data_IF_921335730439
#
_entry.id   IF_921335730439
#
_cell.length_a   1.000
_cell.length_b   1.000
_cell.length_c   1.000
_cell.angle_alpha   90.00
_cell.angle_beta   90.00
_cell.angle_gamma   90.00
#
_symmetry.space_group_name_H-M   'P 1'
#
loop_
_entity.id
_entity.type
_entity.pdbx_description
1 polymer ?
#
# COMPACT_ATOMS: atom_id res chain seq x y z
N UNK A 1 -63.27 -68.10 -43.15
CA UNK A 1 -61.60 -67.25 -41.93
C UNK A 1 -61.53 -66.22 -42.48
N UNK A 2 -61.37 -65.19 -42.35
CA UNK A 2 -60.12 -64.24 -43.14
C UNK A 2 -59.30 -63.55 -41.82
N UNK A 3 -58.52 -64.13 -41.72
CA UNK A 3 -57.22 -63.13 -40.77
C UNK A 3 -56.65 -61.86 -41.50
N UNK A 4 -57.30 -60.31 -40.82
CA UNK A 4 -56.74 -59.59 -40.73
C UNK A 4 -54.96 -59.52 -40.17
N UNK A 5 -53.68 -59.23 -40.81
CA UNK A 5 -53.03 -58.85 -40.39
C UNK A 5 -52.36 -58.10 -39.49
N UNK A 6 -52.30 -58.55 -38.24
CA UNK A 6 -51.80 -57.15 -37.39
C UNK A 6 -50.76 -56.84 -37.71
N UNK A 7 -51.07 -55.45 -37.81
CA UNK A 7 -49.93 -54.51 -37.56
C UNK A 7 -48.74 -54.43 -36.68
N UNK A 8 -47.79 -55.24 -37.39
CA UNK A 8 -46.77 -55.06 -36.64
C UNK A 8 -46.18 -53.58 -36.68
N UNK A 9 -46.10 -53.31 -35.10
CA UNK A 9 -45.95 -51.90 -34.71
C UNK A 9 -44.59 -51.51 -34.65
N UNK A 10 -43.33 -51.25 -35.53
CA UNK A 10 -42.23 -51.00 -35.39
C UNK A 10 -41.74 -50.02 -35.64
N UNK A 11 -40.46 -49.26 -35.52
CA UNK A 11 -39.86 -49.28 -34.08
C UNK A 11 -39.93 -47.87 -33.88
N UNK A 12 -41.26 -46.99 -34.29
CA UNK A 12 -40.97 -45.50 -34.06
C UNK A 12 -41.03 -44.78 -32.36
N UNK A 13 -41.60 -45.54 -31.77
CA UNK A 13 -41.25 -45.12 -30.40
C UNK A 13 -39.04 -45.18 -29.88
N UNK A 14 -38.38 -45.85 -30.57
CA UNK A 14 -37.10 -45.90 -30.08
C UNK A 14 -36.32 -45.16 -31.03
N UNK A 15 -37.10 -44.55 -32.41
CA UNK A 15 -36.64 -43.08 -32.43
C UNK A 15 -37.08 -41.98 -31.93
N UNK A 16 -37.86 -41.82 -31.56
CA UNK A 16 -38.81 -40.63 -30.68
C UNK A 16 -38.19 -40.73 -29.44
N UNK A 17 -37.74 -41.20 -28.76
CA UNK A 17 -36.63 -41.87 -27.40
C UNK A 17 -35.09 -41.23 -27.82
N UNK A 18 -34.62 -41.61 -28.65
CA UNK A 18 -33.27 -41.01 -29.46
C UNK A 18 -33.26 -39.74 -29.34
N UNK A 19 -33.92 -39.26 -29.85
CA UNK A 19 -34.12 -37.86 -30.20
C UNK A 19 -34.33 -37.08 -29.24
N UNK A 20 -35.19 -37.39 -28.39
CA UNK A 20 -35.34 -36.60 -27.04
C UNK A 20 -34.06 -36.92 -25.71
N UNK A 21 -33.11 -37.86 -25.90
CA UNK A 21 -31.97 -38.25 -25.28
C UNK A 21 -31.00 -37.09 -25.68
N UNK A 22 -31.23 -37.09 -26.85
CA UNK A 22 -30.23 -36.10 -27.38
C UNK A 22 -30.00 -34.69 -27.75
N UNK A 23 -31.37 -34.71 -27.58
CA UNK A 23 -31.71 -33.04 -27.25
C UNK A 23 -31.56 -32.38 -25.39
N UNK A 24 -31.93 -33.56 -24.40
CA UNK A 24 -31.51 -33.32 -22.88
C UNK A 24 -29.98 -33.44 -22.78
N UNK A 25 -29.16 -34.12 -23.53
CA UNK A 25 -27.55 -34.33 -23.38
C UNK A 25 -26.75 -32.48 -23.97
N UNK A 26 -27.73 -32.15 -25.04
CA UNK A 26 -27.54 -30.85 -25.90
C UNK A 26 -27.70 -29.73 -24.59
N UNK A 27 -28.84 -29.61 -23.75
CA UNK A 27 -29.28 -29.14 -22.76
C UNK A 27 -28.56 -29.17 -21.46
N UNK A 28 -27.87 -30.09 -21.16
CA UNK A 28 -27.28 -30.32 -19.87
C UNK A 28 -25.52 -29.62 -20.49
N UNK A 29 -25.41 -29.90 -22.03
CA UNK A 29 -23.93 -28.85 -22.02
C UNK A 29 -23.99 -27.94 -22.15
N UNK A 30 -25.55 -27.11 -22.82
CA UNK A 30 -25.44 -25.99 -23.07
C UNK A 30 -25.43 -24.97 -21.13
N UNK A 31 -26.10 -25.52 -20.53
CA UNK A 31 -26.00 -25.19 -19.21
C UNK A 31 -24.95 -25.15 -18.54
N UNK A 32 -23.68 -26.26 -18.51
CA UNK A 32 -22.51 -26.10 -18.43
C UNK A 32 -22.16 -25.56 -19.02
N UNK A 33 -22.11 -25.19 -20.03
CA UNK A 33 -20.86 -24.04 -20.82
C UNK A 33 -21.47 -22.38 -20.57
N UNK A 34 -22.90 -22.62 -20.20
CA UNK A 34 -23.23 -21.16 -19.58
C UNK A 34 -23.29 -21.04 -17.69
N UNK A 35 -22.51 -22.07 -17.11
CA UNK A 35 -22.86 -21.82 -16.24
C UNK A 35 -20.88 -21.68 -15.84
N UNK A 36 -20.49 -22.73 -16.54
CA UNK A 36 -18.88 -22.35 -16.73
C UNK A 36 -18.30 -20.89 -17.03
N UNK A 37 -18.74 -20.36 -18.23
CA UNK A 37 -18.76 -19.37 -18.48
C UNK A 37 -19.24 -17.83 -17.44
N UNK A 38 -20.49 -18.03 -16.88
CA UNK A 38 -20.60 -16.88 -15.57
C UNK A 38 -19.74 -17.46 -14.71
N UNK A 39 -19.16 -18.62 -14.22
CA UNK A 39 -17.61 -18.78 -13.27
C UNK A 39 -16.40 -18.10 -13.53
N UNK A 40 -16.62 -18.19 -14.90
CA UNK A 40 -14.92 -17.69 -15.48
C UNK A 40 -15.27 -16.07 -15.65
N UNK A 41 -16.05 -16.04 -16.17
CA UNK A 41 -16.67 -13.82 -15.88
C UNK A 41 -16.69 -13.68 -14.50
N UNK A 42 -17.09 -14.52 -13.87
CA UNK A 42 -17.14 -13.86 -12.05
C UNK A 42 -15.81 -13.95 -11.36
N UNK A 43 -15.07 -15.07 -11.76
CA UNK A 43 -13.55 -15.32 -11.54
C UNK A 43 -12.60 -13.79 -11.98
N UNK A 44 -12.88 -13.50 -13.35
CA UNK A 44 -12.22 -12.42 -14.17
C UNK A 44 -12.74 -11.37 -13.32
N UNK A 45 -14.02 -10.86 -13.19
CA UNK A 45 -14.19 -9.69 -12.78
C UNK A 45 -14.15 -9.48 -11.23
N UNK A 46 -13.96 -10.42 -10.57
CA UNK A 46 -13.53 -10.41 -9.04
C UNK A 46 -12.07 -9.97 -8.60
N UNK A 47 -11.08 -10.65 -9.71
CA UNK A 47 -9.81 -10.13 -9.43
C UNK A 47 -9.31 -9.20 -10.13
N UNK A 48 -9.96 -8.50 -11.20
CA UNK A 48 -9.91 -7.09 -12.07
C UNK A 48 -10.49 -5.95 -10.90
N UNK A 49 -11.66 -5.82 -10.52
CA UNK A 49 -12.07 -5.10 -9.26
C UNK A 49 -11.34 -5.06 -7.97
N UNK A 50 -10.11 -6.47 -7.21
CA UNK A 50 -9.33 -6.25 -6.23
C UNK A 50 -8.16 -5.16 -6.54
N UNK A 51 -7.86 -5.48 -7.95
CA UNK A 51 -6.41 -4.49 -8.26
C UNK A 51 -7.28 -3.32 -8.29
N UNK A 52 -8.03 -2.92 -9.13
CA UNK A 52 -8.47 -1.13 -9.17
C UNK A 52 -8.69 -0.92 -7.57
N UNK A 53 -9.26 -1.59 -6.74
CA UNK A 53 -9.51 -1.28 -5.36
C UNK A 53 -8.25 -1.24 -4.83
N UNK A 54 -7.36 -1.91 -5.11
CA UNK A 54 -6.36 -1.92 -3.93
C UNK A 54 -5.66 -0.48 -4.92
N UNK A 55 -5.24 -0.24 -6.16
CA UNK A 55 -4.63 0.85 -6.53
C UNK A 55 -5.34 2.12 -5.88
N UNK A 56 -6.91 2.38 -5.91
CA UNK A 56 -7.71 3.33 -5.85
C UNK A 56 -7.31 3.37 -3.48
N UNK A 57 -6.97 2.71 -3.34
CA UNK A 57 -7.12 2.37 -2.06
C UNK A 57 -5.27 3.28 -1.44
N UNK A 58 -4.12 2.92 -2.37
CA UNK A 58 -3.01 2.81 -2.19
C UNK A 58 -2.82 4.77 -2.67
N UNK A 59 -3.45 5.29 -3.71
CA UNK A 59 -3.33 6.41 -4.11
C UNK A 59 -4.42 7.78 -3.13
N UNK A 60 -5.30 6.88 -2.14
CA UNK A 60 -5.89 7.50 -1.50
C UNK A 60 -5.13 7.99 -0.19
N UNK A 61 -4.26 6.83 0.38
CA UNK A 61 -3.19 6.62 1.63
C UNK A 61 -2.04 7.59 0.71
N UNK A 62 -1.68 7.84 -0.08
CA UNK A 62 -0.55 8.74 -0.84
C UNK A 62 -1.29 10.12 -0.37
N UNK A 63 -2.60 10.60 -0.43
CA UNK A 63 -3.27 11.94 -0.32
C UNK A 63 -2.95 12.25 0.60
N UNK A 64 -3.46 11.34 1.59
CA UNK A 64 -3.79 11.23 3.09
C UNK A 64 -2.27 11.66 4.37
N UNK A 65 -1.38 10.76 3.72
CA UNK A 65 -0.26 11.16 4.14
C UNK A 65 0.68 12.56 3.53
N UNK A 66 0.74 13.13 2.22
CA UNK A 66 0.58 14.41 1.75
C UNK A 66 -0.03 15.62 2.85
N UNK A 67 -1.44 15.29 3.03
CA UNK A 67 -2.37 15.86 3.46
C UNK A 67 -1.37 16.30 5.53
N UNK A 68 -1.31 14.93 6.40
CA UNK A 68 -0.40 14.64 7.58
C UNK A 68 0.84 15.95 7.18
N UNK A 69 1.79 15.74 6.53
CA UNK A 69 3.22 16.44 5.87
C UNK A 69 2.82 17.98 5.92
N UNK A 70 1.25 18.31 4.90
CA UNK A 70 1.11 19.48 4.92
C UNK A 70 0.79 20.81 6.42
N UNK A 71 0.51 19.62 7.46
CA UNK A 71 -0.31 19.85 8.45
C UNK A 71 0.79 20.48 9.69
N UNK A 72 2.04 19.43 9.59
CA UNK A 72 2.86 19.52 10.70
C UNK A 72 3.35 21.38 10.65
N UNK A 73 3.40 21.65 11.83
CA UNK A 73 4.00 22.93 12.01
C UNK A 73 5.57 22.62 12.12
N UNK A 74 5.93 23.96 11.60
CA UNK A 74 7.64 24.44 11.78
C UNK A 74 8.60 23.26 12.54
N UNK A 75 9.54 22.85 11.78
CA UNK A 75 10.64 21.47 12.57
C UNK A 75 11.68 21.83 11.87
N UNK A 76 13.09 21.28 12.62
CA UNK A 76 14.39 21.48 12.56
C UNK A 76 14.59 20.17 12.49
N UNK A 77 15.96 19.92 12.05
CA UNK A 77 16.74 18.74 11.69
C UNK A 77 17.99 18.85 13.10
N UNK A 78 18.14 17.90 13.59
CA UNK A 78 19.20 17.88 14.59
C UNK A 78 18.69 16.99 15.61
N UNK A 79 19.80 17.48 16.74
CA UNK A 79 19.43 16.80 18.14
C UNK A 79 19.95 18.11 19.10
N UNK A 80 18.95 18.28 20.27
CA UNK A 80 19.29 18.96 21.39
C UNK A 80 20.03 18.36 22.28
N UNK A 81 21.15 19.35 23.07
CA UNK A 81 21.65 18.46 24.16
C UNK A 81 22.29 19.90 24.68
N UNK A 82 22.74 19.82 26.17
CA UNK A 82 23.21 20.61 27.32
C UNK A 82 24.65 20.34 26.89
N UNK A 83 25.53 21.47 26.76
CA UNK A 83 26.71 21.75 26.86
C UNK A 83 27.15 22.54 28.37
N UNK A 84 28.32 22.59 28.66
CA UNK A 84 28.83 22.55 30.41
C UNK A 84 30.12 22.55 29.82
N UNK A 85 30.76 23.91 30.66
CA UNK A 85 32.19 24.72 30.40
C UNK A 85 32.49 24.78 31.24
N UNK A 86 33.90 24.95 31.81
CA UNK A 86 34.88 25.52 32.60
C UNK A 86 35.18 27.33 32.36
N UNK A 87 34.95 28.17 33.20
CA UNK A 87 35.35 29.44 32.90
C UNK A 87 36.66 30.15 32.76
N UNK A 88 37.50 28.86 33.03
CA UNK A 88 39.13 29.41 33.48
C UNK A 88 39.16 30.32 34.38
N UNK A 89 38.36 30.51 34.88
CA UNK A 89 38.37 31.65 36.13
C UNK A 89 38.66 30.71 37.43
N UNK A 90 39.53 30.98 38.31
CA UNK A 90 39.88 29.89 39.45
C UNK A 90 39.14 30.36 40.52
N UNK A 91 38.71 31.57 41.04
CA UNK A 91 37.59 31.57 41.88
C UNK A 91 36.28 31.38 41.49
N UNK A 92 35.93 30.64 40.62
CA UNK A 92 34.54 30.56 39.93
C UNK A 92 34.27 28.99 40.47
N UNK A 93 32.66 29.22 40.83
CA UNK A 93 32.41 27.38 41.45
C UNK A 93 32.30 26.69 39.86
N UNK A 94 32.53 27.01 38.84
CA UNK A 94 32.63 26.21 37.93
C UNK A 94 34.21 26.06 37.49
N UNK A 95 34.73 25.78 38.70
CA UNK A 95 36.69 25.84 38.19
C UNK A 95 36.69 24.57 39.00
N UNK A 96 36.06 24.48 40.40
CA UNK A 96 36.37 23.74 41.37
C UNK A 96 36.25 22.09 40.70
N UNK A 97 36.68 21.25 41.38
CA UNK A 97 37.25 19.69 41.31
C UNK A 97 35.44 18.99 41.30
N UNK A 98 35.39 18.07 40.28
CA UNK A 98 33.94 17.90 40.33
C UNK A 98 32.72 18.79 40.30
N UNK A 99 32.93 20.12 39.78
CA UNK A 99 31.62 20.28 39.48
C UNK A 99 31.68 20.47 38.17
N UNK A 100 30.11 20.41 37.38
CA UNK A 100 30.11 20.24 35.95
C UNK A 100 30.11 21.39 34.83
N UNK A 101 31.13 22.20 35.69
CA UNK A 101 30.87 23.84 35.26
C UNK A 101 29.70 24.53 35.03
N UNK A 102 29.73 25.88 34.18
CA UNK A 102 29.24 26.93 33.75
C UNK A 102 27.84 25.84 32.50
N UNK A 103 26.58 26.04 32.39
CA UNK A 103 25.51 25.74 31.92
C UNK A 103 24.07 25.23 32.42
N UNK A 104 23.20 25.01 31.65
CA UNK A 104 23.50 24.11 30.36
C UNK A 104 23.62 25.73 29.31
N UNK A 105 24.28 25.53 28.65
CA UNK A 105 24.38 26.07 27.14
C UNK A 105 23.40 24.72 25.54
N UNK A 106 22.50 25.64 25.67
CA UNK A 106 21.81 24.32 24.78
C UNK A 106 22.23 24.39 23.46
N UNK A 107 22.48 23.26 22.66
CA UNK A 107 23.11 23.00 21.60
C UNK A 107 22.28 22.80 20.29
N UNK A 108 21.41 22.99 19.58
CA UNK A 108 21.04 21.84 18.51
C UNK A 108 22.31 22.17 17.51
N UNK A 109 22.85 20.66 17.12
CA UNK A 109 23.83 19.99 16.30
C UNK A 109 22.90 19.39 15.48
N UNK A 110 23.61 19.84 14.15
CA UNK A 110 23.14 18.67 12.78
C UNK A 110 23.98 18.63 11.84
N UNK A 111 23.92 18.07 10.65
CA UNK A 111 24.44 17.39 9.73
C UNK A 111 24.38 18.38 8.69
N UNK A 112 25.09 19.14 7.66
CA UNK A 112 25.09 19.90 6.51
C UNK A 112 26.01 18.76 5.62
N UNK A 113 25.85 18.71 4.81
CA UNK A 113 27.02 18.33 3.53
C UNK A 113 28.22 18.09 3.97
N UNK A 114 28.08 16.71 5.35
CA UNK A 114 29.41 16.25 5.71
C UNK A 114 29.79 16.84 6.74
N UNK A 115 29.57 18.30 7.17
CA UNK A 115 29.65 19.37 7.91
C UNK A 115 28.73 19.22 9.60
N UNK A 116 29.20 19.29 10.28
CA UNK A 116 28.99 19.73 11.48
C UNK A 116 28.41 20.55 11.72
N UNK A 117 27.37 21.42 11.92
CA UNK A 117 26.62 22.67 12.17
C UNK A 117 26.41 22.71 13.75
N UNK A 118 26.60 23.58 14.21
CA UNK A 118 25.82 23.62 16.11
C UNK A 118 25.37 25.22 16.04
N UNK A 119 24.30 25.26 16.86
CA UNK A 119 23.59 26.68 17.08
C UNK A 119 23.39 26.62 17.87
N UNK A 120 23.34 27.51 19.27
CA UNK A 120 23.00 27.92 20.82
C UNK A 120 21.67 28.83 20.57
N UNK A 121 21.08 27.87 21.72
CA UNK A 121 19.35 27.51 22.19
C UNK A 121 19.04 28.66 23.19
N UNK A 122 18.34 29.88 23.39
CA UNK A 122 18.43 30.54 24.83
C UNK A 122 17.50 29.20 25.62
N UNK A 123 17.65 29.27 26.59
CA UNK A 123 16.63 28.59 27.76
C UNK A 123 15.35 28.99 27.62
N UNK A 124 14.75 30.00 27.39
CA UNK A 124 13.16 29.92 27.21
C UNK A 124 12.78 29.54 25.63
N UNK A 125 13.46 28.86 25.05
CA UNK A 125 13.38 28.37 23.38
C UNK A 125 13.40 26.79 23.41
N UNK A 126 13.96 26.33 24.56
CA UNK A 126 14.64 24.73 24.60
C UNK A 126 13.16 23.92 24.35
N UNK A 127 12.30 23.98 25.06
CA UNK A 127 11.07 23.17 24.70
C UNK A 127 10.45 23.35 23.38
N UNK A 128 10.02 24.93 23.16
CA UNK A 128 9.92 24.75 21.17
C UNK A 128 10.77 23.83 20.70
N UNK A 129 12.39 23.81 20.65
CA UNK A 129 13.17 23.44 19.74
C UNK A 129 13.00 22.01 20.16
N UNK A 130 12.73 21.59 21.55
CA UNK A 130 12.51 19.53 21.41
C UNK A 130 11.52 19.56 20.57
N UNK A 131 10.08 20.12 20.48
CA UNK A 131 9.08 19.93 20.08
C UNK A 131 9.53 20.17 18.11
N UNK A 132 10.45 20.91 17.48
CA UNK A 132 10.89 21.15 16.31
C UNK A 132 11.57 19.88 15.87
N UNK A 133 12.14 19.52 16.86
CA UNK A 133 13.30 18.45 16.79
C UNK A 133 12.47 16.66 16.29
N UNK A 134 11.04 16.63 17.26
CA UNK A 134 10.17 15.97 17.45
C UNK A 134 9.61 15.79 16.17
N UNK A 135 8.91 17.01 15.84
CA UNK A 135 8.12 16.98 14.30
C UNK A 135 9.06 16.74 13.10
N UNK A 136 10.68 17.10 12.84
CA UNK A 136 11.07 16.31 12.21
C UNK A 136 11.44 15.50 12.17
N UNK A 137 11.43 14.38 13.09
CA UNK A 137 11.27 13.03 13.37
C UNK A 137 9.98 12.58 12.85
N UNK A 138 9.03 13.11 13.09
CA UNK A 138 7.83 12.44 12.50
C UNK A 138 7.37 12.86 10.69
N UNK A 139 8.25 13.74 10.69
CA UNK A 139 8.26 13.76 8.94
C UNK A 139 8.93 13.20 8.05
N UNK A 140 10.13 12.81 8.82
CA UNK A 140 11.22 11.71 8.14
C UNK A 140 10.31 10.18 8.11
N UNK A 141 9.37 9.90 9.39
CA UNK A 141 9.05 9.02 9.38
C UNK A 141 7.52 8.91 7.62
N UNK A 142 6.75 9.87 7.76
CA UNK A 142 5.59 10.19 6.88
C UNK A 142 6.53 10.02 5.45
N UNK A 143 7.82 10.47 5.05
CA UNK A 143 8.37 10.52 4.11
C UNK A 143 8.92 9.04 3.98
N UNK A 144 9.54 8.36 4.64
CA UNK A 144 9.48 6.96 4.01
C UNK A 144 7.99 5.85 4.04
N UNK A 145 6.77 6.16 4.38
CA UNK A 145 6.01 5.74 4.38
C UNK A 145 5.43 6.06 3.03
N UNK A 146 5.04 7.49 2.46
CA UNK A 146 4.54 7.44 1.45
C UNK A 146 5.90 7.32 0.25
N UNK A 147 7.11 7.46 0.63
CA UNK A 147 8.25 6.62 -0.41
C UNK A 147 7.75 4.80 -0.56
N UNK A 148 7.27 4.55 0.54
CA UNK A 148 7.03 2.92 0.34
C UNK A 148 5.26 2.93 -0.10
N UNK A 149 4.66 3.83 -0.15
CA UNK A 149 3.04 3.56 -0.79
C UNK A 149 3.54 4.14 -2.38
N UNK A 150 4.36 5.10 -2.71
CA UNK A 150 4.54 5.05 -4.08
C UNK A 150 5.15 3.79 -5.25
N UNK A 151 5.89 3.12 -3.81
CA UNK A 151 7.01 1.74 -4.53
C UNK A 151 5.60 0.66 -5.07
N UNK A 152 4.89 0.63 -3.97
CA UNK A 152 3.55 0.03 -3.87
C UNK A 152 2.77 0.09 -4.99
N UNK A 153 2.31 1.45 -5.29
CA UNK A 153 1.81 1.85 -6.60
C UNK A 153 2.08 1.66 -7.85
N UNK A 154 3.74 1.85 -8.39
CA UNK A 154 4.77 1.57 -9.05
C UNK A 154 4.16 0.13 -9.62
N UNK A 155 4.40 -0.86 -8.57
CA UNK A 155 4.42 -2.17 -8.66
C UNK A 155 3.10 -2.81 -8.92
N UNK A 156 1.86 -2.04 -8.35
CA UNK A 156 0.50 -2.67 -8.79
C UNK A 156 0.20 -2.17 -10.35
N UNK A 157 0.73 -1.07 -10.83
CA UNK A 157 0.68 -0.79 -12.40
C UNK A 157 1.45 -1.23 -13.28
N UNK A 158 2.86 -2.12 -12.60
CA UNK A 158 3.44 -2.73 -13.84
C UNK A 158 2.70 -3.92 -14.03
N UNK A 159 1.85 -4.71 -12.70
CA UNK A 159 1.33 -6.13 -12.66
C UNK A 159 0.14 -6.25 -13.19
N UNK A 160 -0.83 -4.62 -13.47
CA UNK A 160 -2.00 -4.73 -14.30
C UNK A 160 -1.31 -4.43 -15.61
N UNK A 161 -0.09 -3.64 -15.96
CA UNK A 161 0.27 -4.02 -17.38
C UNK A 161 0.59 -4.97 -18.03
N UNK A 162 1.48 -6.07 -17.05
CA UNK A 162 1.05 -7.66 -17.60
C UNK A 162 0.12 -8.38 -18.21
N UNK A 163 -0.54 -8.39 -17.18
CA UNK A 163 -2.04 -8.92 -17.11
C UNK A 163 -2.83 -8.54 -18.88
N UNK A 164 -2.93 -7.13 -18.66
CA UNK A 164 -3.28 -6.83 -20.29
C UNK A 164 -2.79 -6.86 -21.39
N UNK A 165 -1.31 -7.14 -21.19
CA UNK A 165 -0.29 -7.73 -22.45
C UNK A 165 -0.54 -8.95 -22.64
N UNK A 166 -0.52 -9.88 -21.75
CA UNK A 166 -1.27 -11.81 -21.80
C UNK A 166 -2.48 -11.95 -21.79
N UNK A 167 -3.27 -10.96 -22.13
CA UNK A 167 -4.57 -10.89 -22.23
C UNK A 167 -4.72 -10.43 -24.51
N UNK A 168 -3.89 -9.87 -24.57
CA UNK A 168 -3.36 -9.50 -25.72
C UNK A 168 -3.44 -10.48 -26.59
N UNK A 169 -2.19 -11.24 -26.02
CA UNK A 169 -1.28 -12.71 -26.64
C UNK A 169 -2.35 -13.73 -26.75
N UNK A 170 -3.14 -13.70 -26.24
CA UNK A 170 -3.86 -15.29 -26.00
C UNK A 170 -5.76 -15.09 -27.22
N UNK A 171 -5.34 -13.96 -27.56
CA UNK A 171 -6.86 -13.04 -28.35
C UNK A 171 -6.28 -12.45 -30.10
N UNK A 172 -5.25 -12.74 -30.26
CA UNK A 172 -4.43 -12.58 -31.47
C UNK A 172 -3.81 -13.91 -32.15
#
# INVERSE_FOLDING_TARGET
>A
MNQRPEKVNTPQRAHDNFFIIISISFIELFLYVILYVYYAFSFVWEAHMKQETTIESLHSKKKQILQTISELGDFRQGSLSPRYRKCGKPYCHCAKEGSKGHGPLWMVTRAVEGKTVSKAIPPERVERTFEQIERFHQFQNLVREYTEVNIKICDAQLEAGKEASREAEKGG
#
